data_IF_272711437897
#
_entry.id   IF_272711437897
#
_cell.length_a   1.000
_cell.length_b   1.000
_cell.length_c   1.000
_cell.angle_alpha   90.00
_cell.angle_beta   90.00
_cell.angle_gamma   90.00
#
_symmetry.space_group_name_H-M   'P 1'
#
loop_
_entity.id
_entity.type
_entity.pdbx_description
1 polymer ?
#
# COMPACT_ATOMS: atom_id res chain seq x y z
N UNK A 1 12.51 -22.27 19.55
CA UNK A 1 12.01 -20.79 19.97
C UNK A 1 11.43 -19.99 18.23
N UNK A 2 10.16 -20.02 18.38
CA UNK A 2 9.94 -20.14 16.92
C UNK A 2 9.55 -18.23 16.91
N UNK A 3 10.33 -17.46 16.37
CA UNK A 3 9.95 -15.72 16.64
C UNK A 3 8.43 -15.83 15.70
N UNK A 4 7.43 -15.81 16.38
CA UNK A 4 6.06 -15.13 15.43
C UNK A 4 6.48 -13.54 15.37
N UNK A 5 6.35 -13.36 13.89
CA UNK A 5 6.75 -12.11 13.34
C UNK A 5 5.57 -11.58 13.78
N UNK A 6 5.11 -10.41 14.36
CA UNK A 6 3.95 -9.53 14.50
C UNK A 6 3.88 -8.94 12.62
N UNK A 7 3.12 -9.57 11.85
CA UNK A 7 2.70 -8.85 10.94
C UNK A 7 1.67 -7.59 11.02
N UNK A 8 2.88 -6.58 10.76
CA UNK A 8 2.32 -5.08 10.60
C UNK A 8 1.41 -4.96 8.95
N UNK A 9 0.07 -5.41 9.18
CA UNK A 9 -0.67 -4.98 7.49
C UNK A 9 0.15 -3.82 6.87
N UNK A 10 0.38 -4.20 5.48
CA UNK A 10 1.39 -3.78 4.62
C UNK A 10 0.64 -1.70 4.63
N UNK A 11 2.19 -1.32 3.91
CA UNK A 11 1.33 0.29 3.43
C UNK A 11 0.78 0.14 2.21
N UNK A 12 0.07 1.55 2.19
CA UNK A 12 -0.92 1.40 0.66
C UNK A 12 -0.67 2.80 0.29
N UNK A 13 -0.89 3.17 -0.70
CA UNK A 13 -1.24 4.69 -1.43
C UNK A 13 -2.34 4.33 -2.68
N UNK A 14 -3.52 5.50 -2.52
CA UNK A 14 -4.72 5.11 -3.38
C UNK A 14 -4.71 6.51 -4.20
N UNK A 15 -4.70 6.55 -5.51
CA UNK A 15 -4.67 8.14 -5.51
C UNK A 15 -5.55 8.06 -6.87
N UNK A 16 -6.39 9.49 -7.14
CA UNK A 16 -6.92 9.52 -8.24
C UNK A 16 -6.41 10.09 -9.76
N UNK A 17 -5.53 10.26 -9.10
CA UNK A 17 -3.94 10.75 -10.44
C UNK A 17 -4.04 9.88 -11.55
N UNK A 18 -3.77 9.87 -12.64
CA UNK A 18 -3.40 9.19 -13.80
C UNK A 18 -1.71 9.73 -14.19
N UNK A 19 -1.00 9.80 -13.06
CA UNK A 19 0.24 10.01 -12.88
C UNK A 19 1.27 9.24 -13.72
N UNK A 20 1.05 8.50 -14.17
CA UNK A 20 1.78 7.37 -15.09
C UNK A 20 1.28 8.31 -16.92
N UNK A 21 0.38 8.73 -17.06
CA UNK A 21 0.21 9.30 -18.07
C UNK A 21 0.90 10.17 -18.74
N UNK A 22 0.81 11.33 -16.70
CA UNK A 22 1.50 13.05 -16.76
C UNK A 22 3.01 13.21 -16.33
N UNK A 23 3.71 12.42 -16.43
CA UNK A 23 5.15 11.92 -16.18
C UNK A 23 6.30 11.87 -17.12
N UNK A 24 6.98 12.00 -16.57
CA UNK A 24 8.73 11.96 -17.49
C UNK A 24 9.52 11.81 -16.59
N UNK A 25 10.70 11.36 -17.56
CA UNK A 25 11.81 11.45 -16.96
C UNK A 25 12.88 12.37 -18.19
N UNK A 26 14.24 13.12 -17.17
CA UNK A 26 15.28 14.05 -18.20
C UNK A 26 16.24 13.25 -17.15
N UNK A 27 17.63 14.02 -17.67
CA UNK A 27 18.59 14.28 -16.75
C UNK A 27 18.87 14.02 -15.74
N UNK A 28 17.48 14.74 -15.02
CA UNK A 28 17.90 14.99 -13.55
C UNK A 28 16.84 14.29 -12.80
N UNK A 29 16.42 13.18 -13.37
CA UNK A 29 15.57 12.18 -12.78
C UNK A 29 14.20 12.11 -13.37
N UNK A 30 12.85 11.66 -12.71
CA UNK A 30 11.65 11.96 -12.71
C UNK A 30 11.22 13.14 -12.62
N UNK A 31 10.26 13.71 -13.21
CA UNK A 31 9.81 15.33 -13.23
C UNK A 31 8.10 14.85 -12.74
N UNK A 32 7.31 15.22 -12.17
CA UNK A 32 5.78 15.61 -12.79
C UNK A 32 5.44 13.84 -12.04
N UNK A 33 4.10 13.61 -12.66
CA UNK A 33 3.78 12.41 -12.01
C UNK A 33 4.50 11.19 -11.65
N UNK A 34 5.41 11.10 -12.82
CA UNK A 34 6.44 10.06 -12.90
C UNK A 34 7.08 10.27 -11.63
N UNK A 35 7.23 11.35 -11.04
CA UNK A 35 8.12 11.53 -9.75
C UNK A 35 7.56 11.53 -8.74
N UNK A 36 6.24 11.79 -8.73
CA UNK A 36 4.70 11.03 -7.18
C UNK A 36 5.01 9.50 -7.26
N UNK A 37 4.67 8.86 -8.70
CA UNK A 37 5.16 7.46 -8.73
C UNK A 37 6.42 6.94 -7.98
N UNK A 38 7.72 7.45 -8.26
CA UNK A 38 8.78 7.07 -7.12
C UNK A 38 9.03 7.26 -6.12
N UNK A 39 8.14 8.87 -4.92
CA UNK A 39 8.48 8.50 -3.89
C UNK A 39 7.01 7.77 -3.66
N UNK A 40 6.09 7.54 -4.00
CA UNK A 40 5.03 6.48 -3.75
C UNK A 40 5.95 4.95 -3.00
N UNK A 41 6.25 4.29 -4.11
CA UNK A 41 7.41 3.67 -3.95
C UNK A 41 8.04 3.22 -2.95
N UNK A 42 9.14 4.34 -2.72
CA UNK A 42 10.19 4.99 -1.52
C UNK A 42 9.28 4.89 -0.12
N UNK A 43 8.03 5.13 -0.14
CA UNK A 43 7.13 5.49 1.23
C UNK A 43 6.49 4.49 1.23
N UNK A 44 6.33 3.34 0.34
CA UNK A 44 5.55 2.09 0.85
C UNK A 44 6.67 1.21 0.95
N UNK A 45 7.84 1.03 0.19
CA UNK A 45 8.73 0.11 0.59
C UNK A 45 9.19 -0.52 2.05
N UNK A 46 9.50 0.67 3.25
CA UNK A 46 10.01 0.49 4.65
C UNK A 46 8.79 0.18 5.02
N UNK A 47 7.65 -0.36 4.42
CA UNK A 47 6.51 -0.50 5.35
C UNK A 47 6.16 -2.42 5.05
N UNK A 48 6.97 -2.46 3.44
CA UNK A 48 6.56 -4.00 3.24
C UNK A 48 7.45 -5.25 4.24
N UNK A 49 6.75 -5.75 4.94
CA UNK A 49 7.06 -6.82 5.75
C UNK A 49 6.98 -8.58 5.42
N UNK A 50 6.07 -8.75 4.77
CA UNK A 50 6.26 -9.79 3.96
C UNK A 50 7.52 -10.99 3.57
N UNK A 51 8.58 -10.06 3.60
CA UNK A 51 9.63 -10.66 3.11
C UNK A 51 10.26 -10.62 1.52
N UNK A 52 8.87 -10.40 0.73
CA UNK A 52 9.51 -10.14 -0.84
C UNK A 52 9.83 -8.64 -1.49
N UNK A 53 10.62 -8.82 -2.03
CA UNK A 53 11.65 -7.43 -2.82
C UNK A 53 11.06 -7.07 -4.32
N UNK A 54 9.88 -7.68 -4.64
CA UNK A 54 9.41 -7.56 -6.15
C UNK A 54 8.36 -6.56 -6.10
N UNK A 55 8.37 -5.38 -6.98
CA UNK A 55 7.27 -4.99 -7.42
C UNK A 55 6.92 -5.09 -8.50
N UNK A 56 5.78 -5.71 -8.67
CA UNK A 56 4.89 -6.32 -9.77
C UNK A 56 3.86 -5.16 -10.10
N UNK A 57 4.06 -4.49 -11.47
CA UNK A 57 3.06 -3.97 -11.84
C UNK A 57 1.99 -4.75 -13.09
N UNK A 58 0.43 -4.79 -12.35
CA UNK A 58 -0.50 -5.93 -12.76
C UNK A 58 -1.36 -4.86 -13.98
N UNK A 59 -1.42 -5.66 -14.81
CA UNK A 59 -2.64 -4.89 -15.80
C UNK A 59 -1.71 -3.76 -16.61
N UNK A 60 -0.02 -3.84 -16.77
CA UNK A 60 0.74 -3.38 -17.26
C UNK A 60 1.29 -3.81 -18.71
N UNK A 61 0.46 -3.63 -19.70
CA UNK A 61 0.88 -4.46 -21.25
C UNK A 61 1.76 -3.72 -21.87
N UNK A 62 2.36 -2.70 -21.69
CA UNK A 62 3.19 -1.98 -22.61
C UNK A 62 3.67 -0.57 -22.37
N UNK A 63 3.99 0.10 -23.65
CA UNK A 63 3.54 2.14 -23.82
C UNK A 63 4.05 2.79 -22.73
N UNK A 64 3.58 3.67 -22.36
CA UNK A 64 3.38 4.88 -21.36
C UNK A 64 3.62 4.25 -20.13
N UNK A 65 2.51 3.51 -20.00
CA UNK A 65 2.31 2.51 -18.91
C UNK A 65 3.80 2.03 -18.21
N UNK A 66 4.22 0.96 -18.74
CA UNK A 66 5.21 0.44 -18.79
C UNK A 66 6.40 1.20 -18.50
N UNK A 67 6.73 2.70 -19.45
CA UNK A 67 7.81 3.64 -19.03
C UNK A 67 7.70 4.13 -18.04
N UNK A 68 6.42 4.41 -17.63
CA UNK A 68 5.96 5.22 -15.91
C UNK A 68 6.71 4.28 -15.11
N UNK A 69 6.07 2.95 -14.73
CA UNK A 69 6.34 2.37 -13.70
C UNK A 69 7.76 1.53 -13.50
N UNK A 70 8.66 1.43 -14.93
CA UNK A 70 9.84 1.31 -15.15
C UNK A 70 10.60 2.32 -14.49
N UNK A 71 10.52 3.87 -14.79
CA UNK A 71 11.34 4.81 -14.51
C UNK A 71 10.71 4.83 -12.97
N UNK A 72 9.71 5.15 -12.80
CA UNK A 72 9.33 5.46 -11.28
C UNK A 72 10.47 4.31 -10.15
N UNK A 73 10.53 2.71 -10.67
CA UNK A 73 11.21 1.99 -10.27
C UNK A 73 12.44 2.43 -10.34
N UNK A 74 13.10 2.11 -11.77
CA UNK A 74 14.52 2.46 -12.04
C UNK A 74 15.56 3.66 -11.12
N UNK A 75 14.78 4.73 -10.70
CA UNK A 75 15.31 6.19 -10.00
C UNK A 75 14.84 5.93 -8.97
N UNK A 76 14.24 5.03 -8.05
CA UNK A 76 14.14 5.26 -7.01
C UNK A 76 14.69 4.65 -5.82
N UNK A 77 14.73 4.93 -4.54
CA UNK A 77 16.28 3.93 -3.91
C UNK A 77 15.80 1.76 -4.07
N UNK A 78 14.97 1.39 -4.62
CA UNK A 78 14.67 0.63 -4.14
C UNK A 78 15.23 -0.86 -5.09
N UNK A 79 15.84 -0.29 -6.52
CA UNK A 79 16.96 -1.39 -7.09
C UNK A 79 18.28 -1.07 -6.07
N UNK A 80 18.56 -0.40 -5.60
CA UNK A 80 20.14 -0.17 -4.87
C UNK A 80 19.67 -1.08 -3.74
N UNK A 81 18.72 -1.33 -3.20
CA UNK A 81 17.67 -1.82 -1.84
C UNK A 81 17.79 -3.35 -2.21
N UNK A 82 18.22 -3.60 -3.75
CA UNK A 82 17.79 -5.35 -3.81
C UNK A 82 16.34 -5.56 -4.47
N UNK A 83 15.57 -4.52 -4.65
CA UNK A 83 14.36 -5.19 -5.05
C UNK A 83 14.48 -5.48 -6.70
N UNK A 84 13.62 -6.05 -7.43
CA UNK A 84 13.04 -6.15 -8.54
C UNK A 84 11.94 -5.49 -8.97
N UNK A 85 11.89 -5.57 -10.63
CA UNK A 85 10.49 -4.76 -11.10
C UNK A 85 9.85 -6.43 -12.39
N UNK A 86 8.64 -6.53 -12.23
CA UNK A 86 7.84 -7.30 -12.75
C UNK A 86 6.52 -6.55 -12.97
N UNK A 87 6.03 -7.36 -14.23
CA UNK A 87 5.30 -7.15 -15.25
C UNK A 87 3.72 -8.43 -15.43
N UNK A 88 2.95 -8.22 -15.05
CA UNK A 88 1.86 -9.29 -15.11
C UNK A 88 0.88 -8.71 -15.86
N UNK A 89 0.46 -9.09 -17.31
CA UNK A 89 -0.50 -8.42 -17.91
C UNK A 89 -1.33 -9.58 -18.85
N UNK A 90 -2.69 -8.80 -19.65
CA UNK A 90 -3.94 -9.84 -19.67
C UNK A 90 -4.70 -10.74 -18.28
N UNK A 91 -5.84 -10.91 -18.46
CA UNK A 91 -6.94 -10.81 -17.41
C UNK A 91 -7.11 -12.58 -17.49
N UNK A 92 -6.09 -13.80 -17.85
CA UNK A 92 -5.81 -14.96 -17.69
C UNK A 92 -4.37 -15.16 -16.84
N UNK A 93 -3.41 -14.54 -17.12
CA UNK A 93 -2.00 -14.27 -16.60
C UNK A 93 -2.79 -13.26 -15.00
N UNK A 94 -2.76 -12.33 -15.16
CA UNK A 94 -3.71 -12.27 -14.03
C UNK A 94 -4.69 -12.86 -12.91
N UNK A 95 -5.59 -13.53 -13.55
CA UNK A 95 -6.05 -14.40 -12.87
C UNK A 95 -5.28 -15.83 -12.44
N UNK A 96 -4.44 -16.04 -12.94
CA UNK A 96 -3.01 -16.95 -12.43
C UNK A 96 -2.56 -16.68 -11.59
N UNK A 97 -2.38 -15.09 -11.33
CA UNK A 97 -0.89 -14.31 -10.81
C UNK A 97 -1.70 -14.57 -8.90
N UNK A 98 -3.40 -14.11 -9.19
CA UNK A 98 -3.90 -14.07 -7.89
C UNK A 98 -4.65 -15.43 -7.12
N UNK A 99 -4.58 -16.64 -8.09
CA UNK A 99 -4.86 -17.23 -7.40
C UNK A 99 -4.00 -18.32 -7.36
N UNK A 100 -2.82 -18.33 -7.93
CA UNK A 100 -1.28 -19.20 -7.58
C UNK A 100 -0.64 -18.54 -6.41
N UNK A 101 0.63 -19.18 -6.54
CA UNK A 101 1.68 -18.41 -5.70
C UNK A 101 2.21 -16.82 -6.28
N UNK A 102 1.82 -16.35 -7.37
CA UNK A 102 2.57 -15.27 -8.16
C UNK A 102 2.33 -14.00 -6.99
N UNK A 103 0.92 -13.48 -6.86
CA UNK A 103 0.56 -12.97 -4.98
C UNK A 103 1.52 -12.87 -4.29
N UNK A 104 1.86 -14.38 -3.72
CA UNK A 104 2.68 -14.77 -2.85
C UNK A 104 4.28 -13.81 -3.08
N UNK A 105 4.43 -13.81 -4.37
CA UNK A 105 6.13 -13.38 -4.59
C UNK A 105 6.34 -12.15 -4.24
N UNK A 106 5.16 -11.04 -4.72
CA UNK A 106 5.43 -9.85 -4.87
C UNK A 106 5.55 -8.94 -3.18
N UNK A 107 6.09 -7.77 -2.97
CA UNK A 107 6.10 -7.24 -2.17
C UNK A 107 5.07 -6.07 -2.14
N UNK A 108 5.50 -5.65 -3.22
CA UNK A 108 4.18 -4.54 -3.58
C UNK A 108 3.59 -4.88 -5.37
N UNK A 109 2.02 -4.28 -4.81
CA UNK A 109 1.72 -4.27 -6.46
C UNK A 109 1.41 -2.93 -6.67
N UNK A 110 1.93 -2.48 -8.17
CA UNK A 110 1.39 -1.58 -8.66
C UNK A 110 0.64 -1.38 -9.71
N UNK A 111 -0.63 -1.12 -9.98
CA UNK A 111 -1.90 -0.76 -10.74
C UNK A 111 -1.36 0.69 -11.38
N UNK A 112 -1.54 0.56 -12.60
CA UNK A 112 -1.46 1.80 -13.37
C UNK A 112 -3.21 2.44 -13.65
N UNK A 113 -3.29 3.37 -14.00
CA UNK A 113 -4.29 4.20 -14.09
C UNK A 113 -5.40 3.68 -15.10
N UNK A 114 -5.22 2.80 -15.92
CA UNK A 114 -6.33 1.65 -16.53
C UNK A 114 -6.40 2.37 -18.28
N UNK A 115 -7.60 3.01 -18.50
CA UNK A 115 -7.86 3.60 -19.84
C UNK A 115 -6.81 4.78 -19.91
N UNK A 116 -6.95 5.74 -18.91
CA UNK A 116 -6.26 7.05 -18.77
C UNK A 116 -4.73 7.20 -19.27
N UNK A 117 -4.10 5.42 -19.51
CA UNK A 117 -2.56 5.67 -19.47
C UNK A 117 -2.50 4.45 -20.97
N UNK A 118 -1.71 5.12 -22.07
CA UNK A 118 -1.18 3.98 -22.96
C UNK A 118 -0.51 2.67 -22.66
N UNK A 119 -1.20 1.43 -22.87
CA UNK A 119 -0.66 0.69 -21.98
C UNK A 119 -1.08 -0.27 -20.50
N UNK A 120 -2.46 0.49 -20.44
CA UNK A 120 -2.82 0.74 -18.81
C UNK A 120 -3.74 -0.57 -19.03
N UNK A 121 -4.09 -0.85 -17.67
CA UNK A 121 -5.15 -2.12 -17.72
C UNK A 121 -6.26 -1.83 -18.43
N UNK A 122 -6.61 -2.84 -19.27
CA UNK A 122 -8.36 -2.27 -19.36
C UNK A 122 -10.13 -3.23 -18.69
N UNK A 123 -10.65 -2.71 -19.14
CA UNK A 123 -11.63 -2.63 -18.18
C UNK A 123 -12.32 -4.55 -18.00
N UNK A 124 -11.61 -5.30 -19.49
CA UNK A 124 -11.34 -6.60 -18.56
C UNK A 124 -10.42 -7.65 -17.08
N UNK A 125 -9.18 -7.09 -17.32
CA UNK A 125 -8.33 -6.97 -16.37
C UNK A 125 -8.54 -6.13 -15.13
N UNK A 126 -9.27 -5.00 -14.80
CA UNK A 126 -9.97 -4.24 -13.72
C UNK A 126 -10.99 -5.06 -13.39
N UNK A 127 -11.65 -5.67 -14.32
CA UNK A 127 -13.02 -6.72 -13.50
C UNK A 127 -12.19 -7.97 -12.62
N UNK A 128 -10.84 -8.42 -13.11
CA UNK A 128 -10.12 -9.01 -12.44
C UNK A 128 -9.51 -8.99 -11.01
N UNK A 129 -9.53 -7.59 -10.84
CA UNK A 129 -8.44 -6.83 -9.81
C UNK A 129 -10.37 -6.72 -8.91
N UNK A 130 -11.21 -6.40 -8.85
CA UNK A 130 -12.64 -6.41 -8.28
C UNK A 130 -13.06 -7.76 -7.95
N UNK A 131 -12.64 -9.10 -9.19
CA UNK A 131 -13.47 -10.39 -8.62
C UNK A 131 -12.13 -10.99 -7.08
N UNK A 132 -10.81 -10.48 -7.24
CA UNK A 132 -9.57 -10.29 -6.50
C UNK A 132 -9.17 -9.64 -5.13
N UNK A 133 -10.57 -8.82 -5.38
CA UNK A 133 -10.39 -7.98 -3.98
C UNK A 133 -10.31 -8.74 -2.76
N UNK A 134 -10.56 -9.24 -2.15
CA UNK A 134 -10.41 -10.25 -0.89
C UNK A 134 -8.92 -10.82 -1.11
N UNK A 135 -8.33 -10.93 -2.01
CA UNK A 135 -6.76 -11.70 -2.40
C UNK A 135 -5.95 -10.46 -2.25
N UNK A 136 -6.18 -9.30 -2.88
CA UNK A 136 -5.64 -7.84 -2.39
C UNK A 136 -5.74 -7.88 -0.86
N UNK A 137 -6.96 -8.03 -0.32
CA UNK A 137 -7.04 -7.40 0.79
C UNK A 137 -6.00 -8.74 2.10
N UNK A 138 -5.71 -9.28 1.97
CA UNK A 138 -5.41 -10.42 2.22
C UNK A 138 -3.71 -10.37 1.74
N UNK A 139 -3.15 -9.76 1.03
CA UNK A 139 -1.74 -9.44 0.56
C UNK A 139 -1.39 -8.57 1.23
N UNK A 140 -2.20 -7.19 1.84
CA UNK A 140 -2.19 -6.11 2.68
C UNK A 140 -1.52 -6.93 3.80
N UNK A 141 -3.17 -7.49 4.30
CA UNK A 141 -2.87 -7.81 5.70
C UNK A 141 -1.78 -8.93 5.99
N UNK A 142 -1.18 -9.41 5.02
CA UNK A 142 0.17 -10.12 5.47
C UNK A 142 1.40 -9.11 5.13
N UNK A 143 1.08 -7.73 5.31
CA UNK A 143 2.43 -6.88 5.35
C UNK A 143 3.20 -6.92 3.36
N UNK A 144 2.30 -7.10 2.64
CA UNK A 144 2.30 -6.42 1.17
C UNK A 144 2.19 -5.27 1.09
N UNK A 145 3.12 -4.17 0.14
CA UNK A 145 2.32 -3.13 -0.44
C UNK A 145 1.72 -3.12 -1.37
N UNK A 146 0.87 -1.79 -1.69
CA UNK A 146 -0.33 -1.17 -2.84
C UNK A 146 0.13 0.11 -3.28
N UNK A 147 0.40 0.19 -4.91
CA UNK A 147 0.17 1.55 -5.07
C UNK A 147 -0.84 1.85 -6.34
N UNK A 148 -2.18 2.41 -6.03
CA UNK A 148 -2.81 2.26 -7.29
C UNK A 148 -3.37 3.70 -7.33
N UNK A 149 -3.61 3.70 -8.22
CA UNK A 149 -3.72 5.27 -9.50
C UNK A 149 -4.89 5.06 -10.39
N UNK A 150 -5.69 6.31 -10.65
CA UNK A 150 -7.12 6.22 -11.68
C UNK A 150 -7.90 5.50 -11.64
N UNK A 151 -7.83 4.24 -10.81
CA UNK A 151 -8.49 2.97 -11.44
C UNK A 151 -10.09 3.15 -11.00
N UNK A 152 -10.70 2.28 -11.64
CA UNK A 152 -12.28 2.49 -11.29
C UNK A 152 -12.72 1.81 -9.94
N UNK A 153 -11.58 1.29 -9.28
CA UNK A 153 -11.35 1.07 -7.53
C UNK A 153 -12.85 0.36 -7.38
N UNK A 154 -13.34 -0.24 -8.22
CA UNK A 154 -14.62 -1.51 -7.59
C UNK A 154 -13.80 -2.28 -6.33
N UNK A 155 -12.74 -3.12 -6.76
CA UNK A 155 -12.05 -3.93 -5.93
C UNK A 155 -12.13 -2.61 -4.24
N UNK A 156 -11.82 -1.40 -4.08
CA UNK A 156 -11.68 -1.01 -2.69
C UNK A 156 -12.94 -0.63 -2.52
N UNK A 157 -13.79 -0.24 -2.88
CA UNK A 157 -15.16 -0.73 -1.74
C UNK A 157 -15.64 -2.09 -1.69
N UNK A 158 -15.15 -3.03 -1.61
CA UNK A 158 -14.88 -4.01 -1.04
C UNK A 158 -13.88 -4.42 -0.30
N UNK A 159 -12.85 -3.37 0.09
CA UNK A 159 -11.79 -3.32 1.25
C UNK A 159 -11.92 -2.68 2.23
N UNK A 160 -12.42 -1.54 1.62
CA UNK A 160 -12.74 -0.51 2.97
C UNK A 160 -14.55 0.08 3.17
N UNK A 161 -15.19 -0.66 3.78
CA UNK A 161 -16.72 -0.71 3.60
C UNK A 161 -16.93 0.88 4.08
N UNK A 162 -17.51 1.25 3.34
CA UNK A 162 -18.10 3.32 3.27
C UNK A 162 -17.41 4.06 2.81
N UNK A 163 -15.99 3.50 1.83
CA UNK A 163 -15.65 4.31 0.94
C UNK A 163 -15.86 4.93 0.10
N UNK A 164 -16.32 5.88 0.10
CA UNK A 164 -16.77 6.08 -1.40
C UNK A 164 -15.79 6.56 -2.71
N UNK A 165 -15.78 6.40 -3.53
CA UNK A 165 -14.97 6.71 -4.40
C UNK A 165 -16.15 7.08 -5.81
N UNK A 166 -15.75 8.28 -6.46
CA UNK A 166 -16.80 9.28 -7.08
C UNK A 166 -15.43 9.28 -8.25
N UNK A 167 -15.82 8.59 -9.73
CA UNK A 167 -15.30 9.38 -10.83
C UNK A 167 -15.63 10.62 -11.04
N UNK A 168 -14.51 11.46 -11.63
CA UNK A 168 -14.90 12.72 -12.23
C UNK A 168 -13.50 13.38 -12.31
N UNK A 169 -13.60 14.12 -13.31
CA UNK A 169 -11.75 14.85 -13.88
C UNK A 169 -12.07 15.97 -14.03
N UNK A 170 -11.04 16.55 -13.19
CA UNK A 170 -10.60 18.00 -12.76
C UNK A 170 -8.97 18.18 -12.64
N UNK A 171 -8.27 19.24 -12.24
CA UNK A 171 -7.17 19.78 -12.52
C UNK A 171 -6.81 19.87 -10.75
N UNK A 172 -5.56 20.38 -10.50
CA UNK A 172 -5.04 21.20 -9.38
C UNK A 172 -5.26 19.85 -8.46
N UNK A 173 -3.73 19.72 -7.62
CA UNK A 173 -3.80 19.21 -6.14
C UNK A 173 -2.74 19.91 -5.51
N UNK A 174 -3.23 19.85 -4.11
CA UNK A 174 -2.43 20.29 -2.85
C UNK A 174 -2.20 19.01 -2.03
N UNK A 175 -0.77 19.14 -2.18
CA UNK A 175 -0.39 17.81 -0.38
C UNK A 175 -0.77 18.53 0.52
N UNK A 176 -1.36 17.75 1.78
CA UNK A 176 -1.51 18.18 2.79
C UNK A 176 -0.15 18.24 3.43
N UNK A 177 -0.34 18.15 5.11
CA UNK A 177 0.70 18.05 5.90
C UNK A 177 1.20 16.66 5.97
N UNK A 178 0.38 15.81 5.77
CA UNK A 178 0.53 15.04 6.04
C UNK A 178 1.41 13.61 4.29
N UNK A 179 0.49 14.64 3.43
CA UNK A 179 0.90 14.01 2.06
C UNK A 179 2.86 14.80 1.97
N UNK A 180 2.83 15.85 2.59
CA UNK A 180 4.31 16.58 2.50
C UNK A 180 4.79 15.53 3.25
N UNK A 181 4.40 15.16 3.91
CA UNK A 181 5.95 14.36 5.38
C UNK A 181 5.38 12.68 4.37
N UNK A 182 4.86 12.22 4.10
CA UNK A 182 5.25 10.40 3.41
C UNK A 182 5.61 11.08 1.79
N UNK A 183 5.62 12.04 1.18
CA UNK A 183 6.54 12.13 -0.46
C UNK A 183 7.69 13.21 0.29
N UNK A 184 8.82 13.28 0.74
CA UNK A 184 9.83 14.62 1.05
C UNK A 184 10.44 14.49 -0.48
N UNK A 185 10.38 16.24 -0.96
CA UNK A 185 10.97 16.57 -2.24
C UNK A 185 9.65 16.43 -3.03
N UNK A 186 8.96 15.96 -3.32
CA UNK A 186 7.68 16.71 -3.81
C UNK A 186 6.88 17.92 -3.43
N UNK A 187 6.23 18.28 -4.61
CA UNK A 187 5.65 19.50 -4.60
C UNK A 187 3.98 19.45 -5.12
N UNK A 188 3.31 20.36 -5.14
CA UNK A 188 2.01 20.58 -5.31
C UNK A 188 1.97 20.61 -7.30
N UNK A 189 3.00 21.22 -7.93
CA UNK A 189 3.10 21.48 -9.17
C UNK A 189 3.46 20.15 -9.59
N UNK A 190 4.49 19.09 -8.94
CA UNK A 190 4.12 17.47 -9.22
C UNK A 190 3.76 17.04 -9.29
N UNK A 191 2.61 16.65 -8.73
CA UNK A 191 0.98 16.09 -8.48
C UNK A 191 -0.10 16.96 -9.53
N UNK A 192 0.24 18.26 -9.76
CA UNK A 192 -0.74 18.87 -10.37
C UNK A 192 -0.51 18.67 -12.34
N UNK A 193 0.44 17.92 -12.50
CA UNK A 193 0.81 17.86 -14.19
C UNK A 193 -0.57 17.28 -15.08
N UNK A 194 -0.90 16.42 -14.06
CA UNK A 194 -2.27 16.15 -15.10
C UNK A 194 -3.45 16.23 -14.32
N UNK A 195 -4.83 15.83 -15.00
CA UNK A 195 -5.93 15.86 -14.13
C UNK A 195 -6.07 14.81 -13.05
N UNK A 196 -6.67 14.93 -12.26
CA UNK A 196 -7.24 13.77 -11.43
C UNK A 196 -8.67 13.03 -12.07
N UNK A 197 -8.87 11.90 -11.72
CA UNK A 197 -10.24 11.16 -12.36
C UNK A 197 -11.40 10.58 -11.04
N UNK A 198 -10.52 10.89 -9.82
CA UNK A 198 -11.30 10.25 -8.92
C UNK A 198 -11.03 11.05 -7.37
N UNK A 199 -11.90 11.12 -6.74
CA UNK A 199 -11.86 11.34 -5.83
C UNK A 199 -12.53 10.73 -4.25
N UNK A 200 -12.08 10.60 -3.24
CA UNK A 200 -12.56 9.80 -1.88
C UNK A 200 -13.41 10.39 -1.20
N UNK A 201 -14.83 9.69 -1.12
CA UNK A 201 -15.37 9.84 0.54
C UNK A 201 -15.43 9.08 1.44
N UNK A 202 -15.85 9.69 2.65
CA UNK A 202 -16.51 8.54 3.70
C UNK A 202 -14.81 8.21 3.91
N UNK A 203 -13.47 8.48 3.90
CA UNK A 203 -12.27 8.48 3.94
C UNK A 203 -12.09 7.79 5.80
N UNK A 204 -12.84 8.04 6.46
CA UNK A 204 -13.15 7.66 8.18
C UNK A 204 -11.45 8.23 8.64
N UNK A 205 -10.73 7.06 9.20
CA UNK A 205 -9.62 7.65 9.61
C UNK A 205 -8.23 7.17 8.50
N UNK A 206 -8.87 7.19 7.44
CA UNK A 206 -7.47 7.25 6.29
C UNK A 206 -7.12 8.85 6.23
N UNK A 207 -5.47 8.71 6.35
CA UNK A 207 -4.86 9.80 5.87
C UNK A 207 -4.72 10.42 4.47
N UNK A 208 -5.60 11.49 4.54
CA UNK A 208 -5.58 12.37 2.79
C UNK A 208 -3.86 13.01 2.83
N UNK A 209 -3.54 12.38 2.02
CA UNK A 209 -1.91 13.44 1.14
C UNK A 209 -2.41 13.79 0.24
N UNK A 210 -3.31 14.34 -0.26
CA UNK A 210 -3.67 15.76 -1.23
C UNK A 210 -5.24 15.86 -1.33
N UNK A 211 -5.75 16.90 -1.32
CA UNK A 211 -6.92 17.13 -2.13
C UNK A 211 -6.67 17.87 -2.93
N UNK A 212 -8.05 18.07 -3.99
CA UNK A 212 -7.98 18.85 -5.22
C UNK A 212 -8.24 20.83 -4.41
N UNK A 213 -7.21 21.44 -5.33
CA UNK A 213 -7.52 22.53 -5.44
C UNK A 213 -8.42 23.61 -6.48
N UNK A 214 -9.02 22.70 -7.57
CA UNK A 214 -9.90 23.29 -7.85
C UNK A 214 -11.40 23.64 -7.45
N UNK A 215 -11.64 25.04 -8.12
CA UNK A 215 -12.49 25.78 -7.40
C UNK A 215 -14.13 24.93 -7.29
N UNK A 216 -14.39 24.44 -7.97
CA UNK A 216 -16.14 23.29 -7.89
C UNK A 216 -15.90 22.55 -7.06
N UNK A 217 -14.54 21.57 -6.91
CA UNK A 217 -14.44 20.80 -5.72
C UNK A 217 -13.51 21.35 -4.72
N UNK A 218 -13.48 22.34 -4.42
CA UNK A 218 -12.11 22.25 -3.36
C UNK A 218 -12.06 21.64 -1.99
N UNK A 219 -10.80 21.06 -1.86
CA UNK A 219 -10.27 20.14 -0.63
C UNK A 219 -10.91 18.79 -0.66
N UNK A 220 -12.04 18.16 -1.77
CA UNK A 220 -11.90 16.67 -1.95
C UNK A 220 -10.92 15.95 -1.65
N UNK A 221 -10.79 14.78 -1.00
CA UNK A 221 -9.54 13.79 -0.77
C UNK A 221 -9.53 13.51 -2.44
N UNK A 222 -7.98 13.30 -2.65
CA UNK A 222 -7.81 13.09 -3.86
C UNK A 222 -6.76 11.83 -4.07
N UNK A 223 -5.65 11.90 -2.74
CA UNK A 223 -4.70 10.75 -2.32
C UNK A 223 -5.12 10.28 -1.32
N UNK A 224 -5.03 8.90 -0.93
CA UNK A 224 -5.11 8.09 0.25
C UNK A 224 -3.69 7.55 0.46
N UNK A 225 -3.28 7.18 1.45
CA UNK A 225 -2.23 6.75 1.72
C UNK A 225 -2.59 6.11 3.62
N UNK A 226 -1.94 5.09 3.68
CA UNK A 226 -1.81 4.34 5.52
C UNK A 226 -0.53 3.79 5.78
N UNK A 227 0.70 4.14 6.50
CA UNK A 227 1.99 3.20 6.76
C UNK A 227 1.51 1.91 7.48
N UNK A 228 -0.14 1.52 7.79
CA UNK A 228 -0.16 0.04 8.04
C UNK A 228 -0.87 -0.07 8.13
N UNK A 229 -1.58 -1.52 8.49
CA UNK A 229 -2.97 -2.08 8.33
C UNK A 229 -3.46 -2.10 7.65
N UNK A 230 -4.69 -3.29 7.82
CA UNK A 230 -5.48 -3.68 6.64
C UNK A 230 -6.02 -2.87 6.09
N UNK A 231 -6.69 -2.71 4.73
CA UNK A 231 -7.48 -1.48 4.16
C UNK A 231 -8.93 -1.93 5.18
N UNK A 232 -9.26 -2.44 5.72
CA UNK A 232 -10.28 -2.28 6.78
C UNK A 232 -9.94 -2.25 7.97
N UNK A 233 -8.88 -2.36 8.40
CA UNK A 233 -8.25 -1.59 9.60
C UNK A 233 -7.38 -1.12 9.22
N UNK A 234 -6.50 0.33 8.95
CA UNK A 234 -5.37 1.25 8.52
C UNK A 234 -4.94 1.64 9.67
N UNK A 235 -5.03 1.29 11.04
CA UNK A 235 -4.22 1.38 12.09
C UNK A 235 -4.72 1.06 13.21
N UNK A 236 -4.05 -0.70 13.28
CA UNK A 236 -4.44 -1.39 14.49
C UNK A 236 -3.37 -1.02 15.64
N UNK A 237 -4.86 -0.91 16.96
CA UNK A 237 -4.26 -0.12 18.10
C UNK A 237 -3.50 -1.18 19.13
N UNK A 238 -2.55 -1.95 18.20
CA UNK A 238 -2.48 -3.25 19.00
C UNK A 238 -2.94 -4.27 18.99
N UNK A 239 -2.70 -5.40 17.19
CA UNK A 239 -3.13 -6.94 17.69
C UNK A 239 -2.66 -6.80 19.16
N UNK A 240 -3.69 -8.01 20.32
CA UNK A 240 -3.64 -8.78 21.11
C UNK A 240 -2.49 -9.98 20.56
N UNK A 241 -1.47 -10.28 21.32
CA UNK A 241 -0.59 -11.81 21.29
C UNK A 241 -2.14 -12.58 21.99
N UNK A 242 -2.29 -13.30 21.27
CA UNK A 242 -3.38 -14.35 22.57
C UNK A 242 -2.41 -15.36 23.31
N UNK A 243 -0.47 -15.30 23.13
CA UNK A 243 0.22 -15.38 23.70
C UNK A 243 0.72 -14.71 25.61
N UNK A 244 -0.38 -13.80 25.35
CA UNK A 244 0.05 -12.69 26.33
C UNK A 244 -0.72 -12.95 27.58
N UNK A 245 -2.11 -13.33 27.48
CA UNK A 245 -3.00 -14.02 27.88
C UNK A 245 -2.92 -14.94 28.63
N UNK A 246 -2.09 -16.08 28.13
CA UNK A 246 -1.52 -17.52 28.22
C UNK A 246 -0.72 -17.24 29.39
N UNK A 247 0.59 -16.30 29.31
CA UNK A 247 1.11 -15.90 30.27
C UNK A 247 1.20 -15.68 31.63
N UNK A 248 -0.09 -14.95 31.36
CA UNK A 248 -0.55 -13.99 32.38
C UNK A 248 -1.69 -15.24 33.31
N UNK A 249 -2.15 -16.52 33.15
CA UNK A 249 -2.86 -17.32 33.22
C UNK A 249 -1.90 -18.62 33.84
N UNK A 250 -0.84 -18.62 33.25
CA UNK A 250 -0.01 -19.86 33.80
C UNK A 250 1.41 -19.23 34.88
N UNK A 251 1.15 -17.85 34.83
CA UNK A 251 2.02 -17.06 36.07
C UNK A 251 1.13 -17.16 37.43
N UNK A 252 0.26 -16.92 37.57
CA UNK A 252 -0.38 -17.20 38.57
C UNK A 252 -1.26 -18.62 39.00
N UNK A 253 -0.72 -19.41 38.57
CA UNK A 253 -0.87 -20.90 38.81
C UNK A 253 0.67 -21.46 39.88
N UNK A 254 1.52 -20.86 39.18
CA UNK A 254 2.86 -21.10 39.76
C UNK A 254 3.31 -20.41 41.25
N UNK A 255 2.94 -18.98 41.21
CA UNK A 255 2.94 -18.52 42.70
C UNK A 255 2.23 -19.61 43.60
N UNK A 256 1.72 -20.43 43.44
CA UNK A 256 0.09 -20.99 44.60
C UNK A 256 1.29 -22.66 45.27
N UNK A 257 1.94 -23.17 44.65
CA UNK A 257 2.39 -23.85 45.03
C UNK A 257 3.93 -24.25 45.29
N UNK A 258 5.06 -23.23 45.62
CA UNK A 258 6.35 -22.83 45.79
C UNK A 258 7.14 -22.98 47.11
N UNK A 259 5.78 -22.53 47.76
CA UNK A 259 5.74 -21.97 48.80
C UNK A 259 6.37 -22.66 50.55
N UNK A 260 7.03 -23.78 50.17
CA UNK A 260 7.44 -24.29 51.71
C UNK A 260 8.57 -25.76 51.45
N UNK A 261 9.39 -25.44 52.66
CA UNK A 261 10.75 -26.12 52.60
C UNK A 261 11.83 -25.50 51.80
N UNK A 262 12.35 -24.86 53.43
CA UNK A 262 13.46 -25.15 53.64
C UNK A 262 13.73 -24.49 55.67
N UNK A 263 13.96 -24.96 56.20
CA UNK A 263 14.70 -24.57 57.42
C UNK A 263 15.08 -25.80 58.40
N UNK A 264 16.53 -26.45 58.28
CA UNK A 264 17.00 -27.12 59.35
C UNK A 264 18.29 -26.77 59.57
N UNK A 265 18.80 -26.80 60.79
CA UNK A 265 19.56 -26.70 61.81
C UNK A 265 20.63 -26.31 60.83
N UNK A 266 22.13 -26.12 61.82
CA UNK A 266 22.90 -26.53 62.42
C UNK A 266 23.48 -25.57 63.64
N UNK A 267 23.79 -26.14 64.93
CA UNK A 267 24.53 -25.45 65.83
C UNK A 267 24.85 -26.91 66.84
N UNK A 268 26.03 -27.52 67.09
CA UNK A 268 26.20 -28.19 68.06
C UNK A 268 27.38 -27.64 68.84
N UNK A 269 27.22 -27.24 70.32
CA UNK A 269 28.14 -27.65 71.11
C UNK A 269 28.42 -28.90 71.94
#
# INVERSE_FOLDING_TARGET
MGSTSTAFAGSFIIAGTDADDHGFANGSGNQDGWLFMQRALENIAPGVTNGNKTVVAIGTSGGTATNAATSAFNLSSLPGAGWTLSFVDGAANLSTFFTGSGIGAAGILLMDSGDNVGGGADSTERGVFTTNATAINNFLGAGGGLFSQANEYGWVNALVPGLTVTVEQNDGLALTAAGSAAFPGLNNADLSAGPWHNFFGNTGTLPILATSTDPFRPGVPVILGAQGGTVTNPQPTRVPDTGSTLALMLGSMGSLLGGRFLKKRFARA
#
